data_IF_038598163008
#
_entry.id   IF_038598163008
#
_cell.length_a   1.000
_cell.length_b   1.000
_cell.length_c   1.000
_cell.angle_alpha   90.00
_cell.angle_beta   90.00
_cell.angle_gamma   90.00
#
_symmetry.space_group_name_H-M   'P 1'
#
loop_
_entity.id
_entity.type
_entity.pdbx_description
1 polymer ?
#
# COMPACT_ATOMS: atom_id res chain seq x y z
N UNK A 1 -8.73 -16.20 -25.96
CA UNK A 1 -8.58 -14.75 -26.17
C UNK A 1 -9.90 -13.64 -26.15
N UNK A 2 -10.96 -14.20 -25.67
CA UNK A 2 -11.73 -13.26 -25.38
C UNK A 2 -11.85 -12.13 -24.03
N UNK A 3 -11.05 -12.65 -22.89
CA UNK A 3 -10.38 -11.68 -22.20
C UNK A 3 -9.88 -10.70 -21.49
N UNK A 4 -8.65 -10.64 -22.81
CA UNK A 4 -7.96 -9.92 -22.86
C UNK A 4 -8.54 -8.95 -23.86
N UNK A 5 -9.33 -9.37 -24.69
CA UNK A 5 -10.38 -8.28 -25.29
C UNK A 5 -11.04 -7.27 -24.71
N UNK A 6 -11.91 -8.30 -23.72
CA UNK A 6 -12.73 -7.99 -22.70
C UNK A 6 -11.86 -6.37 -21.69
N UNK A 7 -10.80 -6.98 -21.43
CA UNK A 7 -10.25 -5.97 -20.74
C UNK A 7 -9.80 -4.65 -21.13
N UNK A 8 -9.19 -4.98 -22.67
CA UNK A 8 -8.48 -3.84 -23.19
C UNK A 8 -10.09 -2.78 -23.59
N UNK A 9 -10.88 -3.18 -24.21
CA UNK A 9 -12.03 -2.38 -24.21
C UNK A 9 -13.25 -1.95 -22.95
N UNK A 10 -12.91 -2.69 -21.58
CA UNK A 10 -13.40 -1.83 -20.54
C UNK A 10 -12.60 -0.53 -20.49
N UNK A 11 -10.70 -1.01 -20.30
CA UNK A 11 -10.05 0.14 -19.73
C UNK A 11 -9.80 1.23 -21.47
N UNK A 12 -10.59 1.27 -22.60
CA UNK A 12 -10.13 2.18 -23.11
C UNK A 12 -11.67 2.85 -23.08
N UNK A 13 -12.94 2.09 -22.71
CA UNK A 13 -14.36 2.99 -22.65
C UNK A 13 -14.22 3.71 -21.19
N UNK A 14 -13.69 2.55 -19.84
CA UNK A 14 -14.09 3.27 -18.74
C UNK A 14 -12.80 4.38 -18.31
N UNK A 15 -11.88 4.17 -18.66
CA UNK A 15 -10.73 4.93 -18.95
C UNK A 15 -10.07 5.21 -16.91
N UNK A 16 -10.26 3.80 -16.39
CA UNK A 16 -9.99 4.18 -14.82
C UNK A 16 -8.48 4.75 -14.46
N UNK A 17 -7.73 5.11 -14.97
CA UNK A 17 -6.60 5.17 -14.62
C UNK A 17 -6.15 6.59 -13.26
N UNK A 18 -6.59 7.60 -13.72
CA UNK A 18 -6.98 8.91 -12.81
C UNK A 18 -7.61 8.46 -11.57
N UNK A 19 -8.88 7.68 -11.28
CA UNK A 19 -9.90 7.01 -10.20
C UNK A 19 -8.57 6.47 -9.75
N UNK A 20 -7.56 5.33 -9.91
CA UNK A 20 -6.54 4.26 -9.33
C UNK A 20 -5.75 5.29 -8.84
N UNK A 21 -5.28 6.13 -9.68
CA UNK A 21 -4.37 7.22 -9.09
C UNK A 21 -4.16 8.03 -7.31
N UNK A 22 -5.91 8.55 -7.68
CA UNK A 22 -6.19 8.94 -6.43
C UNK A 22 -6.46 8.33 -5.11
N UNK A 23 -7.05 6.54 -5.38
CA UNK A 23 -7.18 6.12 -4.66
C UNK A 23 -6.07 5.37 -4.01
N UNK A 24 -5.04 5.59 -4.89
CA UNK A 24 -3.58 4.63 -4.44
C UNK A 24 -2.97 5.97 -3.58
N UNK A 25 -3.36 7.28 -3.67
CA UNK A 25 -2.93 8.76 -3.23
C UNK A 25 -3.72 8.22 -1.79
N UNK A 26 -4.82 8.19 -1.76
CA UNK A 26 -5.50 8.71 -0.70
C UNK A 26 -5.15 7.61 0.42
N UNK A 27 -5.00 6.26 -0.09
CA UNK A 27 -4.54 5.37 1.10
C UNK A 27 -3.23 5.40 1.69
N UNK A 28 -2.14 5.67 0.60
CA UNK A 28 -1.20 5.78 1.22
C UNK A 28 -0.62 6.93 2.10
N UNK A 29 -1.56 7.92 1.44
CA UNK A 29 -1.20 9.26 2.56
C UNK A 29 -2.03 9.12 3.65
N UNK A 30 -2.71 8.57 3.86
CA UNK A 30 -3.47 7.96 5.12
C UNK A 30 -2.89 7.21 5.94
N UNK A 31 -2.33 6.42 5.29
CA UNK A 31 -0.86 5.16 6.22
C UNK A 31 -0.10 5.79 6.58
N UNK A 32 0.98 7.25 5.62
CA UNK A 32 1.53 8.35 5.65
C UNK A 32 1.47 8.65 7.33
N UNK A 33 0.41 9.16 7.12
CA UNK A 33 -0.12 10.13 8.63
C UNK A 33 -0.37 8.80 9.80
N UNK A 34 -0.76 7.91 9.60
CA UNK A 34 -1.13 7.19 10.94
C UNK A 34 0.66 6.79 11.28
N UNK A 35 1.57 6.14 10.58
CA UNK A 35 3.05 5.82 10.94
C UNK A 35 3.67 7.14 11.54
N UNK A 36 3.56 8.11 10.94
CA UNK A 36 4.25 9.16 11.23
C UNK A 36 3.64 9.45 12.66
N UNK A 37 2.36 9.83 13.29
CA UNK A 37 1.84 10.26 14.57
C UNK A 37 2.13 8.96 15.29
N UNK A 38 2.37 8.14 15.02
CA UNK A 38 3.18 6.85 16.10
C UNK A 38 4.88 7.07 16.31
N UNK A 39 5.57 7.64 15.59
CA UNK A 39 6.50 7.61 15.66
C UNK A 39 7.54 6.43 14.81
N UNK A 40 6.65 5.95 13.83
CA UNK A 40 7.03 4.90 12.61
C UNK A 40 7.64 5.41 11.65
N UNK A 41 9.16 5.77 11.14
CA UNK A 41 9.77 5.92 9.93
C UNK A 41 8.81 5.49 8.48
N UNK A 42 8.29 6.52 7.84
CA UNK A 42 7.37 6.10 6.83
C UNK A 42 7.98 6.61 5.26
N UNK A 43 7.59 5.98 4.27
CA UNK A 43 7.87 6.73 2.85
C UNK A 43 7.35 6.16 1.81
N UNK A 44 6.68 6.70 1.12
CA UNK A 44 5.66 5.60 -0.30
C UNK A 44 5.54 7.01 -1.25
N UNK A 45 5.79 5.76 -1.89
CA UNK A 45 5.59 6.32 -3.79
C UNK A 45 3.77 6.12 -4.53
N UNK A 46 3.80 6.65 -5.68
CA UNK A 46 2.69 5.74 -6.35
C UNK A 46 2.99 6.16 -7.84
N UNK A 47 2.59 5.34 -8.96
CA UNK A 47 2.29 6.54 -10.26
C UNK A 47 1.20 5.35 -10.64
N UNK A 48 -0.03 6.31 -11.10
CA UNK A 48 -1.30 5.40 -11.27
C UNK A 48 -1.34 4.95 -10.26
N UNK A 49 -1.92 3.45 -10.29
CA UNK A 49 -2.69 2.77 -9.69
C UNK A 49 -1.77 1.45 -8.62
N UNK A 50 -0.41 2.07 -9.36
CA UNK A 50 0.60 0.89 -8.78
C UNK A 50 1.43 1.89 -7.51
N UNK A 51 1.75 1.00 -6.55
CA UNK A 51 2.24 1.96 -5.28
C UNK A 51 3.31 1.40 -4.72
N UNK A 52 4.36 1.88 -3.29
CA UNK A 52 5.26 1.33 -2.71
C UNK A 52 5.07 2.22 -1.32
N UNK A 53 5.53 1.47 -0.43
CA UNK A 53 5.84 1.93 1.14
C UNK A 53 6.85 1.04 1.75
N UNK A 54 7.65 1.85 2.60
CA UNK A 54 8.77 1.39 3.14
C UNK A 54 8.92 2.28 4.48
N UNK A 55 9.68 1.75 5.52
CA UNK A 55 9.34 1.60 6.49
C UNK A 55 11.09 2.32 6.77
N UNK A 56 11.18 3.76 6.69
CA UNK A 56 12.03 4.80 6.23
C UNK A 56 11.64 5.93 6.17
N UNK A 57 12.89 7.02 6.69
CA UNK A 57 12.33 8.64 6.70
C UNK A 57 12.45 9.24 5.37
N UNK A 58 13.25 8.52 4.48
CA UNK A 58 13.57 8.39 2.87
C UNK A 58 13.06 7.59 2.19
N UNK A 59 12.43 7.83 1.12
CA UNK A 59 12.27 7.00 -0.14
C UNK A 59 13.17 6.28 -0.41
N UNK A 60 13.47 4.94 -1.00
CA UNK A 60 14.57 4.07 -1.32
C UNK A 60 14.60 4.24 -2.96
N UNK A 61 15.79 4.97 -3.26
CA UNK A 61 16.46 5.04 -4.72
C UNK A 61 16.79 3.55 -5.58
N UNK A 62 17.10 2.70 -5.08
CA UNK A 62 17.51 1.75 -5.39
C UNK A 62 17.41 0.47 -4.55
N UNK A 63 18.01 -0.62 -4.84
CA UNK A 63 17.87 -2.30 -4.14
C UNK A 63 18.15 -2.20 -2.95
N UNK A 64 19.97 -1.19 -3.02
CA UNK A 64 20.41 -1.63 -1.99
C UNK A 64 19.94 -0.59 -0.62
N UNK A 65 18.98 0.65 -0.82
CA UNK A 65 18.62 1.17 0.01
C UNK A 65 17.19 0.75 0.50
N UNK A 66 16.69 0.02 -0.14
CA UNK A 66 15.53 -1.04 0.05
C UNK A 66 15.90 -2.19 0.89
N UNK A 67 17.36 -2.56 0.71
CA UNK A 67 18.07 -3.71 1.48
C UNK A 67 18.46 -3.55 3.24
N UNK A 68 18.56 -2.11 2.88
CA UNK A 68 18.57 -1.53 4.42
C UNK A 68 17.30 -1.05 5.42
N UNK A 69 16.32 -1.06 5.00
CA UNK A 69 14.93 -0.94 5.57
C UNK A 69 14.80 -2.08 6.70
N UNK A 70 13.80 -1.42 7.54
CA UNK A 70 13.91 -2.86 8.66
C UNK A 70 13.11 -3.91 8.69
N UNK A 71 13.59 -4.99 8.05
CA UNK A 71 13.04 -6.26 8.04
C UNK A 71 11.99 -6.76 9.08
N UNK A 72 12.09 -6.76 10.30
CA UNK A 72 11.44 -6.54 11.63
C UNK A 72 9.95 -6.10 11.52
N UNK A 73 10.23 -4.67 11.51
CA UNK A 73 9.29 -3.83 11.61
C UNK A 73 8.21 -4.42 10.22
N UNK A 74 8.57 -4.94 8.90
CA UNK A 74 8.58 -4.89 7.45
C UNK A 74 7.61 -6.15 7.44
N UNK A 75 7.68 -7.27 8.09
CA UNK A 75 7.76 -8.44 8.50
C UNK A 75 6.00 -8.48 9.17
N UNK A 76 6.74 -7.82 10.36
CA UNK A 76 5.55 -8.07 12.04
C UNK A 76 4.26 -6.83 11.23
N UNK A 77 4.50 -5.72 9.95
CA UNK A 77 3.40 -5.24 9.57
C UNK A 77 2.62 -6.30 9.39
N UNK A 78 3.27 -6.50 8.25
CA UNK A 78 2.49 -7.39 6.97
C UNK A 78 1.64 -9.04 7.29
N UNK A 79 2.23 -9.38 8.65
CA UNK A 79 1.40 -10.79 9.41
C UNK A 79 0.28 -9.68 10.02
N UNK A 80 0.13 -8.56 10.43
CA UNK A 80 -0.50 -8.05 11.37
C UNK A 80 -1.79 -7.76 10.56
N UNK A 81 -1.69 -7.32 9.30
CA UNK A 81 -2.32 -6.78 8.03
C UNK A 81 -2.89 -8.10 7.79
N UNK A 82 -2.72 -9.12 7.44
CA UNK A 82 -3.11 -10.57 6.74
C UNK A 82 -3.66 -10.88 7.86
N UNK A 83 -3.37 -10.89 9.18
CA UNK A 83 -4.17 -10.94 10.49
C UNK A 83 -5.64 -10.45 10.73
N UNK A 84 -6.18 -9.09 10.12
CA UNK A 84 -6.83 -8.36 10.33
C UNK A 84 -7.47 -8.33 8.74
N UNK A 85 -7.08 -9.05 7.94
CA UNK A 85 -7.79 -9.20 6.12
C UNK A 85 -7.39 -8.32 5.39
N UNK A 86 -6.07 -7.88 5.61
CA UNK A 86 -5.70 -6.59 3.96
C UNK A 86 -4.24 -7.70 3.92
N UNK A 87 -4.29 -7.91 2.96
CA UNK A 87 -3.07 -8.89 1.87
C UNK A 87 -2.40 -7.53 1.42
N UNK A 88 -1.38 -7.47 1.70
CA UNK A 88 0.04 -6.62 0.51
C UNK A 88 0.75 -7.68 0.30
N UNK A 89 1.41 -7.80 -0.62
CA UNK A 89 2.83 -7.96 -0.76
C UNK A 89 3.78 -8.06 0.17
N UNK A 90 4.17 -9.50 0.68
CA UNK A 90 4.84 -10.30 1.28
C UNK A 90 6.56 -9.82 0.67
N UNK A 91 6.68 -8.97 0.28
CA UNK A 91 8.10 -8.34 -0.03
C UNK A 91 8.35 -7.19 -0.06
N UNK A 92 9.41 -6.98 0.12
CA UNK A 92 9.59 -5.44 0.22
C UNK A 92 10.24 -4.49 -1.12
N UNK A 93 10.59 -5.70 -2.01
CA UNK A 93 10.38 -6.04 -3.49
C UNK A 93 9.74 -5.31 -4.27
N UNK A 94 8.59 -5.73 -3.64
CA UNK A 94 7.12 -5.54 -4.91
C UNK A 94 6.67 -4.38 -4.63
N UNK A 95 5.73 -3.94 -5.88
CA UNK A 95 4.33 -3.26 -5.99
C UNK A 95 3.45 -3.53 -5.31
N UNK A 96 2.62 -2.63 -4.67
CA UNK A 96 1.21 -2.89 -5.13
C UNK A 96 0.18 -2.41 -5.30
N UNK A 97 -0.53 -2.71 -5.93
CA UNK A 97 -1.86 -2.69 -6.88
C UNK A 97 -3.51 -2.25 -6.45
N UNK A 98 -3.81 -1.18 -6.68
CA UNK A 98 -5.41 -0.98 -6.55
C UNK A 98 -5.99 -1.22 -8.15
N UNK A 99 -6.98 -2.08 -7.85
CA UNK A 99 -7.73 -2.37 -8.44
C UNK A 99 -9.28 -1.13 -8.73
N UNK A 100 -9.73 -1.06 -10.08
CA UNK A 100 -10.97 -0.61 -10.27
C UNK A 100 -11.83 -0.43 -9.40
N UNK A 101 -11.88 -2.39 -8.88
CA UNK A 101 -13.37 -2.37 -7.89
C UNK A 101 -13.31 -1.64 -6.49
N UNK A 102 -11.68 -1.11 -5.84
CA UNK A 102 -11.48 -0.66 -4.96
C UNK A 102 -12.07 0.61 -4.51
N UNK A 103 -13.39 0.60 -3.60
CA UNK A 103 -14.07 1.83 -3.55
C UNK A 103 -13.48 2.40 -2.43
N UNK A 104 -14.27 3.49 -1.51
CA UNK A 104 -13.92 4.24 -0.65
C UNK A 104 -13.68 3.22 0.58
N UNK A 105 -14.90 2.46 0.97
CA UNK A 105 -14.90 1.39 1.74
C UNK A 105 -13.97 0.70 1.80
N UNK A 106 -13.53 0.00 0.79
CA UNK A 106 -12.27 -0.84 1.14
C UNK A 106 -10.57 0.17 1.35
N UNK A 107 -10.85 1.39 1.27
CA UNK A 107 -9.98 2.04 1.71
C UNK A 107 -9.48 2.62 3.06
N UNK A 108 -10.87 3.19 3.31
CA UNK A 108 -11.25 3.44 5.11
C UNK A 108 -10.92 2.38 5.30
N UNK A 109 -11.46 0.91 5.33
CA UNK A 109 -11.49 -0.56 6.01
C UNK A 109 -9.82 -0.73 6.04
N UNK A 110 -8.81 -0.28 4.71
CA UNK A 110 -7.54 -0.63 4.97
C UNK A 110 -7.04 0.32 6.38
N UNK A 111 -7.14 1.30 6.64
CA UNK A 111 -6.70 2.26 7.10
C UNK A 111 -7.14 2.52 8.65
N UNK A 112 -8.09 1.87 8.65
CA UNK A 112 -8.85 1.63 10.12
C UNK A 112 -7.97 0.28 10.64
N UNK A 113 -7.61 -0.42 9.75
CA UNK A 113 -7.11 -1.75 10.70
C UNK A 113 -5.44 -1.46 10.49
N UNK A 114 -4.85 -0.63 9.83
CA UNK A 114 -3.70 0.15 9.85
C UNK A 114 -3.20 0.86 11.17
N UNK A 115 -4.25 1.89 11.38
CA UNK A 115 -4.15 2.52 12.67
C UNK A 115 -4.54 1.52 13.84
N UNK A 116 -5.26 0.99 13.73
CA UNK A 116 -5.71 -0.06 14.73
C UNK A 116 -4.29 -0.89 14.90
N UNK A 117 -3.59 -1.77 14.18
CA UNK A 117 -2.43 -2.38 14.59
C UNK A 117 -1.21 -1.32 15.01
N UNK A 118 -1.57 -0.19 14.57
CA UNK A 118 0.13 1.03 14.96
C UNK A 118 -0.51 0.62 16.33
N UNK A 119 -1.89 1.12 17.21
CA UNK A 119 -1.73 1.20 18.07
C UNK A 119 -1.51 0.22 19.63
N UNK A 120 -2.54 -0.99 18.82
CA UNK A 120 -2.38 -2.48 19.30
C UNK A 120 -0.78 -2.68 19.55
N UNK A 121 0.32 -1.93 19.48
CA UNK A 121 1.55 -2.21 19.30
C UNK A 121 2.11 -3.70 18.72
N UNK A 122 1.07 -4.22 17.66
CA UNK A 122 1.51 -5.22 16.47
C UNK A 122 2.70 -5.47 15.55
N UNK A 123 3.12 -4.14 15.79
CA UNK A 123 4.35 -3.53 14.96
C UNK A 123 5.63 -3.63 15.58
N UNK A 124 6.82 -4.69 15.45
CA UNK A 124 8.30 -4.89 16.16
C UNK A 124 8.77 -3.22 15.70
N UNK A 125 8.60 -2.15 16.81
CA UNK A 125 9.46 -1.09 16.50
C UNK A 125 10.92 -0.94 16.85
#
# INVERSE_FOLDING_TARGET
>A
MAAGATLLDLLITQNPFTKLEEKAKLMLNGMKEIMISSGIPFSTNQIGGMFGFFFSDKLPKNIDDVSKTNDGIFSSFINACIKNGIYFAPSKYEAGFISATHGNMEIDKTLEVVNKIVKTGEINK
#
